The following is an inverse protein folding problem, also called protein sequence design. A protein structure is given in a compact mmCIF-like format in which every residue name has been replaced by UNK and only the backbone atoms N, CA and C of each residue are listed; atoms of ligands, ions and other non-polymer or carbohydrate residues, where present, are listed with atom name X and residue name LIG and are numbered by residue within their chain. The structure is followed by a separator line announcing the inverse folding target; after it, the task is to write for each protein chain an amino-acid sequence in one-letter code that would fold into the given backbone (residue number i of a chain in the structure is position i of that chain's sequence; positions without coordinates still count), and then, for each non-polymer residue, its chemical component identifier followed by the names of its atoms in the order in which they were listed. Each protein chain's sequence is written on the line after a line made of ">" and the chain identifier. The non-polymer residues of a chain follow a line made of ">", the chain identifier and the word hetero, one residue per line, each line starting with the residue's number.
data_IF_981350163532
#
_entry.id   IF_981350163532
#
_cell.length_a   1.000
_cell.length_b   1.000
_cell.length_c   1.000
_cell.angle_alpha   90.00
_cell.angle_beta   90.00
_cell.angle_gamma   90.00
#
_symmetry.space_group_name_H-M   'P 1'
#
loop_
_entity.id
_entity.type
_entity.pdbx_description
1 polymer ?
#
# COMPACT_ATOMS: atom_id res chain seq x y z
N UNK A 1 7.64 -25.31 -19.01
CA UNK A 1 5.68 -24.62 -19.52
C UNK A 1 5.76 -23.45 -18.95
N UNK A 2 5.13 -22.51 -19.11
CA UNK A 2 4.94 -21.73 -19.16
C UNK A 2 3.06 -21.49 -18.93
N UNK A 3 2.43 -21.60 -18.01
CA UNK A 3 1.23 -21.21 -17.68
C UNK A 3 1.27 -19.82 -17.96
N UNK A 4 0.21 -19.66 -18.91
CA UNK A 4 -0.39 -18.71 -18.93
C UNK A 4 -0.94 -17.82 -18.07
N UNK A 5 -1.29 -16.59 -17.63
CA UNK A 5 -2.67 -16.15 -16.52
C UNK A 5 -3.42 -15.87 -17.25
N UNK A 6 -4.19 -16.41 -16.39
CA UNK A 6 -5.62 -16.61 -16.08
C UNK A 6 -6.28 -14.99 -16.67
N UNK A 7 -7.04 -15.64 -17.74
CA UNK A 7 -7.64 -13.58 -18.30
C UNK A 7 -8.10 -12.86 -16.90
N UNK A 8 -9.65 -13.28 -16.52
CA UNK A 8 -9.97 -13.03 -14.96
C UNK A 8 -8.89 -12.53 -14.08
N UNK A 9 -7.26 -13.03 -14.15
CA UNK A 9 -6.15 -12.13 -12.95
C UNK A 9 -6.40 -10.74 -12.80
N UNK A 10 -6.22 -10.01 -11.73
CA UNK A 10 -6.49 -8.71 -11.44
C UNK A 10 -5.17 -8.67 -9.93
N UNK A 11 -4.85 -7.58 -10.18
CA UNK A 11 -3.86 -6.69 -9.41
C UNK A 11 -4.33 -7.08 -7.89
N UNK A 12 -4.36 -7.71 -6.92
CA UNK A 12 -5.14 -7.46 -5.37
C UNK A 12 -4.78 -6.75 -4.51
N UNK A 13 -3.02 -6.38 -4.53
CA UNK A 13 -2.50 -5.68 -3.52
C UNK A 13 -1.06 -5.08 -3.92
N UNK A 14 -0.64 -3.72 -3.06
CA UNK A 14 0.45 -3.64 -3.15
C UNK A 14 1.30 -3.81 -1.83
N UNK A 15 2.34 -4.09 -1.36
CA UNK A 15 3.39 -4.34 -0.26
C UNK A 15 4.36 -3.06 -0.32
N UNK A 16 4.47 -1.86 0.06
CA UNK A 16 5.69 -1.17 0.53
C UNK A 16 6.44 -1.21 1.60
N UNK A 17 7.69 -1.40 1.46
CA UNK A 17 8.22 -1.09 2.43
C UNK A 17 8.51 0.42 2.82
N UNK A 18 8.64 1.06 4.16
CA UNK A 18 7.97 2.20 4.60
C UNK A 18 9.39 2.31 6.01
N UNK A 19 9.61 3.67 6.05
CA UNK A 19 11.07 3.91 6.96
C UNK A 19 10.73 4.24 8.27
N UNK A 20 8.90 4.57 8.76
CA UNK A 20 8.04 4.73 9.32
C UNK A 20 6.60 4.29 9.23
N UNK A 21 6.29 3.31 9.96
CA UNK A 21 5.07 2.75 10.13
C UNK A 21 4.08 3.79 10.22
N UNK A 22 4.14 4.32 11.16
CA UNK A 22 3.08 5.18 11.95
C UNK A 22 2.99 6.66 10.95
N UNK A 23 3.62 7.17 10.73
CA UNK A 23 3.64 8.06 9.25
C UNK A 23 3.29 7.95 8.05
N UNK A 24 3.43 6.34 7.46
CA UNK A 24 3.01 5.77 6.66
C UNK A 24 1.29 5.32 6.69
N UNK A 25 1.49 5.18 8.05
CA UNK A 25 -0.33 4.75 8.31
C UNK A 25 -0.66 5.91 8.46
N UNK A 26 -0.30 7.33 8.89
CA UNK A 26 -1.22 8.63 9.18
C UNK A 26 -1.11 9.50 7.82
N UNK A 27 -0.73 8.69 6.84
CA UNK A 27 -0.92 9.44 5.27
C UNK A 27 -1.89 8.37 4.56
N UNK A 28 -1.52 7.16 4.68
CA UNK A 28 -2.79 6.32 3.86
C UNK A 28 -3.77 6.07 4.40
N UNK A 29 -3.99 6.40 5.83
CA UNK A 29 -5.44 6.49 6.47
C UNK A 29 -5.88 7.64 6.52
N UNK A 30 -5.05 8.60 7.15
CA UNK A 30 -5.62 10.32 7.81
C UNK A 30 -5.77 10.69 6.44
N UNK A 31 -4.84 11.02 5.46
CA UNK A 31 -4.73 11.67 4.07
C UNK A 31 -5.71 11.16 2.99
N UNK A 32 -5.85 9.94 3.02
CA UNK A 32 -5.88 9.40 1.55
C UNK A 32 -7.35 8.81 2.27
N UNK A 33 -8.16 8.31 3.53
CA UNK A 33 -8.91 7.97 3.64
C UNK A 33 -9.41 6.37 3.98
N UNK A 34 -7.90 5.47 3.70
CA UNK A 34 -8.15 4.59 3.78
C UNK A 34 -7.96 3.80 5.13
N UNK A 35 -9.08 2.78 5.59
CA UNK A 35 -8.79 1.96 6.92
C UNK A 35 -8.23 0.84 7.22
N UNK A 36 -7.27 1.44 8.30
CA UNK A 36 -6.35 0.41 9.03
C UNK A 36 -7.32 -1.26 9.35
N UNK A 37 -6.96 -2.14 8.98
CA UNK A 37 -7.79 -3.95 8.47
C UNK A 37 -7.32 -4.64 9.24
N UNK A 38 -5.70 -4.72 9.64
CA UNK A 38 -4.79 -5.03 10.58
C UNK A 38 -3.49 -4.27 11.35
N UNK A 39 -3.03 -4.64 12.28
CA UNK A 39 -1.63 -4.37 12.43
C UNK A 39 -1.28 -6.10 12.46
N UNK A 40 0.09 -5.87 12.34
CA UNK A 40 1.07 -7.10 13.19
C UNK A 40 2.28 -6.45 14.17
N UNK A 41 1.94 -6.06 15.24
CA UNK A 41 2.78 -5.77 16.14
C UNK A 41 3.35 -4.02 15.59
N UNK A 42 4.34 -3.82 15.92
CA UNK A 42 4.78 -2.64 15.27
C UNK A 42 5.68 -2.85 13.84
N UNK A 43 5.51 -3.50 13.55
CA UNK A 43 6.66 -3.83 12.13
C UNK A 43 5.50 -4.07 10.67
N UNK A 44 4.21 -4.23 11.10
CA UNK A 44 3.34 -3.96 9.76
C UNK A 44 1.78 -3.53 10.03
N UNK A 45 1.58 -3.11 8.95
CA UNK A 45 -0.12 -2.91 8.97
C UNK A 45 -0.64 -2.77 7.34
N UNK A 46 -1.85 -2.99 7.80
CA UNK A 46 -2.74 -3.36 6.23
C UNK A 46 -3.88 -2.67 6.18
N UNK A 47 -4.13 -2.05 4.71
CA UNK A 47 -5.01 -0.98 4.68
C UNK A 47 -5.97 -1.03 3.60
N UNK A 48 -7.34 -0.83 3.52
CA UNK A 48 -8.56 -1.40 2.71
C UNK A 48 -9.20 -0.13 2.31
N UNK A 49 -9.35 0.66 1.11
CA UNK A 49 -10.88 1.12 1.22
C UNK A 49 -12.13 0.52 1.27
N UNK A 50 -13.18 0.47 1.81
CA UNK A 50 -14.11 -0.10 1.91
C UNK A 50 -13.67 -1.47 2.79
N UNK A 51 -14.81 -2.65 2.68
CA UNK A 51 -14.27 -3.90 3.23
C UNK A 51 -13.61 -4.90 2.55
N UNK A 52 -12.58 -4.49 1.62
CA UNK A 52 -11.15 -5.38 1.24
C UNK A 52 -10.63 -6.10 2.15
N UNK A 53 -10.34 -7.26 1.99
CA UNK A 53 -8.99 -7.88 2.94
C UNK A 53 -7.62 -7.02 3.21
N UNK A 54 -7.05 -5.98 2.23
CA UNK A 54 -6.16 -5.19 1.76
C UNK A 54 -5.41 -4.68 0.55
N UNK A 55 -5.89 -3.52 0.02
CA UNK A 55 -5.34 -3.30 -1.40
C UNK A 55 -3.91 -2.57 -0.74
N UNK A 56 -3.31 -2.68 0.54
CA UNK A 56 -2.22 -1.58 0.80
C UNK A 56 -1.26 -2.46 1.95
N UNK A 57 -0.57 -3.37 1.72
CA UNK A 57 0.45 -3.44 3.07
C UNK A 57 1.48 -2.74 3.14
N UNK A 58 2.06 -2.16 4.27
CA UNK A 58 3.28 -1.28 4.94
C UNK A 58 3.48 -2.31 5.87
N UNK A 59 5.14 -2.10 5.54
CA UNK A 59 5.91 -3.00 6.19
C UNK A 59 7.05 -2.22 6.57
N UNK A 60 8.05 -2.33 7.71
CA UNK A 60 9.26 -1.81 8.27
C UNK A 60 10.15 -2.96 8.43
N UNK A 61 9.92 -4.08 7.92
CA UNK A 61 11.23 -4.98 7.49
C UNK A 61 12.44 -4.77 6.43
N UNK A 62 13.59 -4.41 7.32
CA UNK A 62 14.69 -4.04 6.63
C UNK A 62 14.47 -2.38 5.68
N UNK A 63 13.63 -1.97 6.39
CA UNK A 63 13.53 -0.73 6.04
C UNK A 63 13.40 0.11 7.06
N UNK A 64 13.22 -0.26 8.53
CA UNK A 64 13.06 0.61 9.45
C UNK A 64 14.04 2.27 9.89
N UNK A 65 13.74 3.18 9.36
CA UNK A 65 14.80 4.41 9.40
C UNK A 65 15.33 4.59 8.08
N UNK A 66 15.25 4.06 7.48
CA UNK A 66 15.53 3.86 6.38
C UNK A 66 15.68 5.24 5.26
N UNK A 67 16.81 5.28 4.56
CA UNK A 67 16.67 7.17 3.72
C UNK A 67 16.06 5.67 2.23
N UNK A 68 15.85 7.58 1.55
CA UNK A 68 15.36 7.09 -0.08
C UNK A 68 16.51 6.37 -0.34
N UNK A 69 16.07 5.73 -1.87
CA UNK A 69 17.24 4.71 -2.82
C UNK A 69 18.01 5.79 -3.35
N UNK A 70 19.39 5.78 -3.70
CA UNK A 70 19.79 6.37 -4.74
C UNK A 70 19.24 6.40 -5.89
N UNK A 71 19.50 7.79 -6.62
CA UNK A 71 19.03 8.21 -8.04
C UNK A 71 19.28 6.90 -8.70
N UNK A 72 18.06 6.33 -9.53
CA UNK A 72 18.70 5.35 -10.72
C UNK A 72 18.55 4.12 -9.98
N UNK A 73 18.12 3.46 -8.65
CA UNK A 73 18.28 2.27 -8.51
C UNK A 73 16.80 1.49 -8.82
N UNK A 74 17.00 0.02 -9.10
CA UNK A 74 15.45 -0.38 -9.80
C UNK A 74 14.74 -0.59 -8.36
N UNK A 75 13.39 -0.23 -8.91
CA UNK A 75 12.37 -0.64 -7.85
C UNK A 75 11.09 0.32 -8.22
N UNK A 76 9.98 0.41 -7.47
CA UNK A 76 8.48 0.69 -8.02
C UNK A 76 8.51 1.58 -8.65
N UNK A 77 7.84 2.26 -10.42
CA UNK A 77 7.75 3.40 -10.71
C UNK A 77 6.95 3.98 -10.29
N UNK A 78 5.92 3.19 -10.42
CA UNK A 78 4.41 4.18 -9.39
C UNK A 78 3.59 2.73 -9.28
N UNK A 79 2.51 3.41 -8.19
CA UNK A 79 1.40 2.58 -8.17
C UNK A 79 0.29 3.77 -7.91
N UNK A 80 -0.84 3.51 -8.51
CA UNK A 80 -1.78 4.31 -8.26
C UNK A 80 -3.55 3.66 -8.19
N UNK A 81 -4.32 4.87 -7.14
CA UNK A 81 -5.28 4.03 -6.73
C UNK A 81 -6.73 4.69 -6.98
N UNK A 82 -7.48 4.69 -8.25
CA UNK A 82 -8.25 4.81 -9.07
C UNK A 82 -9.23 5.38 -7.76
N UNK A 83 -9.49 6.55 -7.21
CA UNK A 83 -11.02 7.03 -6.89
C UNK A 83 -11.91 7.49 -7.76
N UNK A 84 -13.32 6.74 -7.40
CA UNK A 84 -14.23 7.55 -8.29
C UNK A 84 -14.49 8.72 -7.93
N UNK A 85 -15.75 10.08 -8.23
CA UNK A 85 -15.66 11.05 -7.36
C UNK A 85 -16.10 10.77 -6.02
N UNK A 86 -15.58 11.74 -5.20
CA UNK A 86 -16.40 11.79 -4.25
C UNK A 86 -18.01 12.08 -3.93
N UNK A 87 -18.92 11.15 -4.07
CA UNK A 87 -20.24 11.41 -3.65
C UNK A 87 -19.91 12.62 -2.72
N UNK A 88 -19.89 13.50 -2.57
CA UNK A 88 -20.65 14.54 -1.71
C UNK A 88 -19.04 15.73 -1.89
N UNK A 89 -19.68 16.40 -2.83
CA UNK A 89 -19.41 17.86 -2.63
C UNK A 89 -20.74 18.70 -2.34
N UNK A 90 -20.67 18.07 -1.37
CA UNK A 90 -21.99 19.32 -0.66
C UNK A 90 -21.60 19.88 0.85
#
# INVERSE_FOLDING_TARGET
>A
MTHPVAPQARIGHVHLKVADLDRAIAFYSGVLGFSVTQRYGAGAAFLAAGNYHHHIGLNTWESAGGTPPPKGHTGLYHTAFFVSEPRNAR
#
